data_IF_666560571426
#
_entry.id   IF_666560571426
#
_cell.length_a   1.000
_cell.length_b   1.000
_cell.length_c   1.000
_cell.angle_alpha   90.00
_cell.angle_beta   90.00
_cell.angle_gamma   90.00
#
_symmetry.space_group_name_H-M   'P 1'
#
loop_
_entity.id
_entity.type
_entity.pdbx_description
1 polymer ?
#
# COMPACT_ATOMS: atom_id res chain seq x y z
N UNK A 1 22.04 -23.48 -19.27
CA UNK A 1 20.98 -23.55 -17.85
C UNK A 1 21.43 -22.46 -16.67
N UNK A 2 20.75 -21.56 -17.26
CA UNK A 2 21.24 -20.26 -16.07
C UNK A 2 19.72 -21.38 -14.76
N UNK A 3 20.56 -21.70 -13.65
CA UNK A 3 20.24 -21.91 -12.48
C UNK A 3 19.60 -20.66 -12.05
N UNK A 4 17.97 -20.43 -11.77
CA UNK A 4 17.91 -19.21 -11.08
C UNK A 4 17.22 -19.33 -9.61
N UNK A 5 18.72 -18.79 -8.80
CA UNK A 5 18.47 -19.22 -7.51
C UNK A 5 17.39 -18.34 -6.92
N UNK A 6 16.62 -19.12 -6.28
CA UNK A 6 15.41 -18.49 -5.46
C UNK A 6 16.04 -17.77 -4.21
N UNK A 7 16.07 -16.94 -4.25
CA UNK A 7 16.98 -16.10 -3.03
C UNK A 7 15.70 -15.91 -2.07
N UNK A 8 16.09 -16.40 -1.14
CA UNK A 8 14.79 -16.82 0.35
C UNK A 8 14.49 -15.44 0.25
N UNK A 9 12.75 -14.94 0.92
CA UNK A 9 12.48 -13.95 0.82
C UNK A 9 13.21 -13.70 2.94
N UNK A 10 13.14 -12.32 2.99
CA UNK A 10 14.16 -12.40 4.01
C UNK A 10 13.28 -12.72 5.57
N UNK A 11 11.98 -12.65 5.50
CA UNK A 11 11.01 -12.87 6.58
C UNK A 11 10.91 -14.32 6.67
N UNK A 12 11.54 -15.13 6.25
CA UNK A 12 11.97 -16.50 6.90
C UNK A 12 10.36 -17.33 6.33
N UNK A 13 9.60 -17.05 5.88
CA UNK A 13 8.35 -17.58 5.50
C UNK A 13 7.90 -17.60 4.42
N UNK A 14 6.94 -19.13 4.39
CA UNK A 14 6.96 -19.88 2.99
C UNK A 14 7.32 -18.97 1.55
N UNK A 15 8.00 -19.64 0.57
CA UNK A 15 7.97 -18.74 -0.63
C UNK A 15 6.29 -18.70 -1.53
N UNK A 16 5.24 -19.31 -1.26
CA UNK A 16 4.04 -19.35 -1.67
C UNK A 16 2.70 -18.64 -0.62
N UNK A 17 3.50 -17.82 0.07
CA UNK A 17 2.13 -17.07 0.27
C UNK A 17 2.56 -15.22 0.11
N UNK A 18 1.76 -14.68 -0.69
CA UNK A 18 2.22 -13.12 -1.00
C UNK A 18 1.87 -12.05 -0.07
N UNK A 19 3.18 -12.21 1.12
CA UNK A 19 3.39 -11.26 1.38
C UNK A 19 3.78 -9.92 0.87
N UNK A 20 3.27 -8.95 1.11
CA UNK A 20 4.33 -8.05 1.00
C UNK A 20 4.51 -7.56 2.13
N UNK A 21 6.37 -7.15 1.96
CA UNK A 21 7.28 -6.83 2.62
C UNK A 21 7.22 -5.31 2.66
N UNK A 22 8.04 -4.49 3.71
CA UNK A 22 8.50 -3.01 3.98
C UNK A 22 9.22 -2.56 3.10
N UNK A 23 9.94 -3.82 2.22
CA UNK A 23 11.22 -3.20 1.30
C UNK A 23 10.29 -3.39 0.09
N UNK A 24 9.32 -4.24 -0.03
CA UNK A 24 8.65 -4.71 -1.21
C UNK A 24 7.68 -3.64 -1.64
N UNK A 25 7.24 -2.63 -0.75
CA UNK A 25 6.57 -1.51 -1.22
C UNK A 25 7.08 -0.15 -1.31
N UNK A 26 8.38 -0.25 -0.39
CA UNK A 26 9.19 0.74 -0.88
C UNK A 26 9.68 0.64 -2.28
N UNK A 27 10.04 -0.57 -2.74
CA UNK A 27 10.46 -0.93 -4.35
C UNK A 27 9.64 0.06 -5.29
N UNK A 28 8.49 -0.71 -4.99
CA UNK A 28 7.20 -0.41 -5.52
C UNK A 28 7.06 0.99 -5.85
N UNK A 29 6.99 2.17 -4.58
CA UNK A 29 6.87 2.97 -4.75
C UNK A 29 8.12 4.08 -4.96
N UNK A 30 9.30 3.45 -5.16
CA UNK A 30 10.49 3.76 -5.44
C UNK A 30 10.57 4.10 -7.30
N UNK A 31 9.70 2.94 -8.23
CA UNK A 31 9.66 2.84 -9.92
C UNK A 31 8.74 3.82 -9.70
N UNK A 32 7.72 3.62 -9.06
CA UNK A 32 6.88 4.70 -9.16
C UNK A 32 7.30 5.79 -9.13
N UNK A 33 8.10 6.38 -8.06
CA UNK A 33 8.70 8.05 -8.21
C UNK A 33 9.56 8.16 -9.13
N UNK A 34 10.56 7.27 -9.49
CA UNK A 34 11.42 7.31 -10.50
C UNK A 34 10.34 7.72 -12.04
N UNK A 35 9.55 7.00 -12.31
CA UNK A 35 8.58 7.15 -13.63
C UNK A 35 7.98 8.14 -13.32
N UNK A 36 7.16 8.66 -12.46
CA UNK A 36 6.46 10.23 -12.18
C UNK A 36 7.93 11.55 -12.50
N UNK A 37 8.92 11.10 -11.77
CA UNK A 37 9.79 12.35 -11.97
C UNK A 37 10.23 12.56 -13.46
N UNK A 38 10.31 11.29 -14.12
CA UNK A 38 10.94 11.36 -15.46
C UNK A 38 9.50 12.00 -16.69
N UNK A 39 8.64 11.61 -16.36
CA UNK A 39 7.07 12.24 -16.98
C UNK A 39 7.00 13.75 -16.52
N UNK A 40 7.17 14.09 -15.87
CA UNK A 40 7.57 15.67 -15.04
C UNK A 40 8.58 16.22 -15.76
N UNK A 41 9.36 15.87 -16.58
CA UNK A 41 10.80 16.12 -17.26
C UNK A 41 11.95 16.71 -15.79
N UNK A 42 11.65 15.53 -14.82
CA UNK A 42 12.55 15.94 -13.66
C UNK A 42 13.27 14.99 -13.26
N UNK A 43 14.05 14.35 -13.85
CA UNK A 43 14.86 12.88 -13.62
C UNK A 43 15.56 12.70 -12.59
N UNK A 44 15.22 12.18 -11.46
CA UNK A 44 15.87 12.10 -10.38
C UNK A 44 17.27 12.07 -10.18
N UNK A 45 17.97 11.54 -10.94
CA UNK A 45 19.39 11.50 -11.18
C UNK A 45 20.30 13.02 -11.29
N UNK A 46 19.60 13.53 -12.38
CA UNK A 46 19.65 14.66 -13.01
C UNK A 46 19.65 16.08 -11.31
N UNK A 47 18.03 15.43 -11.13
CA UNK A 47 17.49 16.68 -10.30
C UNK A 47 17.24 16.46 -8.84
N UNK A 48 18.34 15.53 -8.44
CA UNK A 48 18.38 15.11 -7.05
C UNK A 48 18.30 16.42 -6.34
N UNK A 49 18.89 17.21 -5.73
CA UNK A 49 18.82 18.01 -5.05
C UNK A 49 17.93 19.52 -4.67
N UNK A 50 17.48 19.60 -6.18
CA UNK A 50 16.02 20.39 -6.38
C UNK A 50 15.12 19.47 -5.98
N UNK A 51 14.60 18.25 -6.02
CA UNK A 51 13.66 17.59 -5.39
C UNK A 51 14.14 17.21 -4.65
N UNK A 52 14.69 16.91 -3.63
CA UNK A 52 15.71 16.84 -2.00
C UNK A 52 15.22 18.24 -0.86
N UNK A 53 15.30 19.29 -1.74
CA UNK A 53 14.84 20.73 -1.45
C UNK A 53 13.41 20.90 -1.67
N UNK A 54 12.69 20.34 -2.47
CA UNK A 54 10.97 19.89 -2.42
C UNK A 54 10.82 19.08 -0.96
N UNK A 55 11.17 17.98 -0.80
CA UNK A 55 10.67 17.14 0.27
C UNK A 55 11.11 17.63 1.33
N UNK A 56 11.97 18.80 1.33
CA UNK A 56 12.72 19.31 2.65
C UNK A 56 11.46 20.51 3.24
N UNK A 57 10.74 21.03 2.31
CA UNK A 57 9.59 21.69 2.36
C UNK A 57 8.53 21.47 3.06
N UNK A 58 8.27 20.08 1.88
CA UNK A 58 7.16 19.60 1.92
C UNK A 58 6.93 18.44 2.76
N UNK A 59 7.73 18.20 3.86
CA UNK A 59 7.92 17.35 5.41
C UNK A 59 8.48 18.30 6.28
N UNK A 60 8.80 19.39 6.16
CA UNK A 60 9.49 20.64 7.21
C UNK A 60 10.40 19.44 8.00
N UNK A 61 11.71 19.19 7.23
CA UNK A 61 12.77 18.12 7.83
C UNK A 61 13.56 18.18 6.86
N UNK A 62 14.74 18.08 7.35
CA UNK A 62 15.84 17.68 6.07
C UNK A 62 15.76 16.58 5.50
N UNK A 63 15.66 16.45 3.89
CA UNK A 63 15.43 15.25 3.37
C UNK A 63 16.92 15.14 2.20
N UNK A 64 17.77 14.04 2.66
CA UNK A 64 18.95 13.96 1.62
C UNK A 64 18.87 12.98 0.49
N UNK A 65 18.01 12.64 0.34
CA UNK A 65 17.61 11.50 -0.91
C UNK A 65 16.23 10.31 -0.54
N UNK A 66 15.63 10.00 -1.76
CA UNK A 66 14.58 9.04 -1.46
C UNK A 66 14.32 7.53 -0.67
N UNK A 67 16.10 7.25 -0.05
CA UNK A 67 16.09 6.46 0.73
C UNK A 67 15.74 6.82 2.61
N UNK A 68 15.69 8.11 2.33
CA UNK A 68 15.74 8.97 3.93
C UNK A 68 14.04 8.86 4.24
N UNK A 69 13.26 9.15 3.08
CA UNK A 69 12.10 9.15 3.64
C UNK A 69 11.42 7.47 4.06
N UNK A 70 10.00 7.84 4.80
CA UNK A 70 9.68 6.78 5.38
C UNK A 70 8.66 6.42 4.50
N UNK A 71 7.76 5.33 3.81
CA UNK A 71 6.97 4.88 3.64
C UNK A 71 5.61 5.78 3.39
N UNK A 72 5.44 6.62 4.37
CA UNK A 72 4.10 7.28 4.57
C UNK A 72 4.57 8.75 3.66
N UNK A 73 5.65 9.21 3.93
CA UNK A 73 6.26 10.24 3.28
C UNK A 73 6.46 9.99 1.47
N UNK A 74 6.62 8.58 1.60
CA UNK A 74 7.27 8.63 0.04
C UNK A 74 5.59 8.48 -0.45
N UNK A 75 4.20 8.35 -0.56
CA UNK A 75 2.51 8.15 -0.83
C UNK A 75 2.69 9.21 -0.88
N UNK A 76 2.78 10.41 -0.20
CA UNK A 76 2.75 11.60 -0.30
C UNK A 76 3.28 12.51 -1.03
N UNK A 77 4.90 12.28 -1.76
CA UNK A 77 5.01 12.45 -2.90
C UNK A 77 4.70 12.31 -3.89
N UNK A 78 4.34 10.58 -3.74
CA UNK A 78 3.65 10.18 -5.23
C UNK A 78 2.58 10.84 -5.43
N UNK A 79 1.70 10.96 -4.26
CA UNK A 79 0.26 11.35 -4.61
C UNK A 79 0.06 13.19 -4.87
N UNK A 80 1.18 13.62 -5.19
CA UNK A 80 1.74 14.95 -4.84
C UNK A 80 2.14 15.39 -6.26
N UNK A 81 2.53 14.67 -6.65
CA UNK A 81 3.37 14.61 -7.90
C UNK A 81 2.73 13.90 -8.83
N UNK A 82 1.53 13.23 -8.70
CA UNK A 82 0.58 12.23 -9.72
C UNK A 82 0.24 13.30 -10.26
N UNK A 83 -0.79 13.88 -10.52
CA UNK A 83 -1.61 15.16 -11.06
C UNK A 83 -0.92 15.33 -12.25
N UNK A 84 0.17 15.82 -11.69
CA UNK A 84 1.03 16.30 -12.74
C UNK A 84 1.72 15.31 -14.60
N UNK A 85 1.06 14.53 -14.04
CA UNK A 85 1.82 13.30 -15.25
C UNK A 85 0.26 13.28 -15.97
N UNK A 86 0.81 14.17 -16.94
CA UNK A 86 -0.56 14.23 -17.72
C UNK A 86 -0.51 12.47 -18.89
N UNK A 87 -1.15 12.21 -18.83
CA UNK A 87 -2.08 10.96 -19.58
C UNK A 87 -1.37 9.35 -18.76
N UNK A 88 -1.00 9.55 -17.57
CA UNK A 88 -0.29 8.36 -17.05
C UNK A 88 -1.24 8.22 -15.83
N UNK A 89 -1.55 7.16 -15.82
CA UNK A 89 -2.21 6.40 -14.25
C UNK A 89 -1.41 5.50 -13.30
N UNK A 90 -0.95 6.92 -12.46
CA UNK A 90 -0.25 6.55 -11.38
C UNK A 90 -0.66 5.54 -9.75
N UNK A 91 -0.15 4.39 -10.11
CA UNK A 91 -1.08 3.49 -9.21
C UNK A 91 0.25 3.62 -7.79
N UNK A 92 -0.51 4.19 -6.54
CA UNK A 92 0.20 4.65 -5.62
C UNK A 92 -0.13 3.76 -4.47
N UNK A 93 1.07 2.91 -4.46
CA UNK A 93 0.93 1.34 -3.18
C UNK A 93 0.44 1.79 -2.02
N UNK A 94 -0.60 1.43 -1.30
CA UNK A 94 -1.01 2.33 0.37
C UNK A 94 0.05 1.49 0.65
N UNK A 95 0.10 1.68 2.33
CA UNK A 95 0.95 1.85 3.05
C UNK A 95 0.27 1.13 4.24
N UNK A 96 0.47 0.05 4.96
CA UNK A 96 -0.39 -0.26 6.66
C UNK A 96 0.02 0.75 7.40
N UNK A 97 -0.87 0.80 8.49
CA UNK A 97 -0.17 1.65 9.55
C UNK A 97 0.88 1.06 9.91
N UNK A 98 1.12 -0.17 10.52
CA UNK A 98 2.58 -0.28 11.26
C UNK A 98 3.61 -0.22 10.26
N UNK A 99 3.73 0.39 9.19
CA UNK A 99 4.68 0.59 7.58
C UNK A 99 5.06 1.85 7.64
N UNK A 100 3.83 2.80 8.01
CA UNK A 100 4.29 4.21 7.74
C UNK A 100 5.63 4.91 7.73
N UNK A 101 5.93 4.78 8.84
CA UNK A 101 7.46 5.49 9.61
C UNK A 101 8.61 4.68 9.36
N UNK A 102 8.27 3.28 8.30
CA UNK A 102 9.44 2.65 7.82
C UNK A 102 10.30 3.20 6.77
N UNK A 103 11.21 2.97 6.80
CA UNK A 103 12.24 3.63 5.74
C UNK A 103 13.29 2.51 5.54
N UNK A 104 14.02 3.12 4.42
CA UNK A 104 15.09 1.83 3.85
C UNK A 104 16.70 1.85 4.72
N UNK A 105 16.31 0.60 5.58
CA UNK A 105 17.55 0.47 6.40
C UNK A 105 17.21 0.04 7.19
N UNK A 106 15.68 0.20 8.41
CA UNK A 106 15.57 -0.31 9.17
C UNK A 106 14.77 -1.78 8.85
N UNK A 107 14.60 -2.30 10.06
CA UNK A 107 14.20 -4.20 10.24
C UNK A 107 13.33 -4.46 9.54
N UNK A 108 13.16 -5.30 8.58
CA UNK A 108 12.35 -6.00 7.79
C UNK A 108 11.03 -6.06 8.38
N UNK A 109 9.96 -5.80 8.09
CA UNK A 109 8.36 -5.90 8.41
C UNK A 109 7.47 -6.50 7.51
N UNK A 110 6.85 -7.80 7.89
CA UNK A 110 6.15 -8.45 6.90
C UNK A 110 4.90 -8.40 7.09
N UNK A 111 4.03 -8.34 6.23
CA UNK A 111 2.50 -8.64 6.34
C UNK A 111 2.18 -9.94 5.11
N UNK A 112 1.05 -11.06 6.35
CA UNK A 112 0.78 -12.07 5.76
C UNK A 112 -0.82 -11.40 4.94
N UNK A 113 -0.55 -11.02 3.38
CA UNK A 113 -1.84 -10.86 2.66
C UNK A 113 -3.16 -11.78 2.61
N UNK A 114 -3.95 -11.68 3.01
CA UNK A 114 -5.33 -12.42 3.09
C UNK A 114 -5.66 -12.94 1.25
N UNK A 115 -5.30 -14.56 1.20
CA UNK A 115 -5.69 -14.85 -0.23
C UNK A 115 -7.01 -14.50 -1.07
N UNK A 116 -6.96 -14.17 -2.01
CA UNK A 116 -8.07 -13.62 -2.70
C UNK A 116 -9.16 -14.70 -2.70
N UNK A 117 -8.80 -16.03 -2.46
CA UNK A 117 -9.82 -16.63 -2.60
C UNK A 117 -10.16 -17.36 -0.78
N UNK A 118 -9.59 -16.45 -0.13
CA UNK A 118 -10.20 -16.37 1.32
C UNK A 118 -12.25 -16.74 1.88
N UNK A 119 -12.11 -17.61 2.24
CA UNK A 119 -13.95 -17.99 2.52
C UNK A 119 -14.11 -16.59 3.20
N UNK A 120 -13.25 -15.87 4.34
CA UNK A 120 -13.65 -15.27 5.28
C UNK A 120 -14.25 -14.03 4.18
N UNK A 121 -13.17 -13.46 3.33
CA UNK A 121 -12.78 -12.37 2.39
C UNK A 121 -14.13 -12.27 1.48
N UNK A 122 -14.35 -13.66 1.30
CA UNK A 122 -15.41 -14.03 0.03
C UNK A 122 -17.23 -13.71 0.47
N UNK A 123 -17.17 -14.17 2.22
CA UNK A 123 -18.15 -13.86 3.07
C UNK A 123 -18.49 -12.27 3.15
N UNK A 124 -17.35 -11.58 3.29
CA UNK A 124 -17.44 -10.34 3.82
C UNK A 124 -18.14 -9.30 2.64
N UNK A 125 -17.51 -10.06 1.35
CA UNK A 125 -17.69 -9.66 -0.31
C UNK A 125 -19.53 -9.67 -0.37
N UNK A 126 -20.22 -10.80 -0.18
CA UNK A 126 -21.41 -11.42 -0.15
C UNK A 126 -22.21 -10.96 0.68
N UNK A 127 -22.30 -10.26 2.10
CA UNK A 127 -22.46 -9.60 3.07
C UNK A 127 -22.60 -8.03 2.19
N UNK A 128 -21.56 -7.23 1.65
CA UNK A 128 -21.37 -6.27 1.03
C UNK A 128 -22.31 -6.25 0.05
N UNK A 129 -22.58 -7.42 -0.72
CA UNK A 129 -23.88 -7.20 -1.92
C UNK A 129 -25.29 -7.50 -1.14
N UNK A 130 -25.44 -8.07 0.03
CA UNK A 130 -26.56 -7.99 0.64
C UNK A 130 -26.92 -6.71 1.21
N UNK A 131 -25.61 -5.63 1.35
CA UNK A 131 -26.52 -4.17 1.81
C UNK A 131 -26.78 -3.58 0.57
N UNK A 132 -26.70 -4.01 -0.76
CA UNK A 132 -27.38 -3.25 -2.49
C UNK A 132 -25.76 -2.79 -2.73
N UNK A 133 -24.46 -2.91 -1.97
CA UNK A 133 -23.62 -2.29 -2.49
C UNK A 133 -22.78 -3.31 -3.31
N UNK A 134 -21.58 -2.04 -3.99
CA UNK A 134 -20.87 -3.22 -5.13
C UNK A 134 -19.05 -3.23 -4.74
N UNK A 135 -18.45 -4.00 -4.93
CA UNK A 135 -17.50 -4.63 -5.00
C UNK A 135 -16.53 -3.45 -4.65
N UNK A 136 -16.70 -3.01 -5.30
CA UNK A 136 -15.37 -1.77 -5.35
C UNK A 136 -15.91 -0.50 -3.84
N UNK A 137 -16.45 -0.72 -3.58
CA UNK A 137 -16.88 -0.29 -2.01
C UNK A 137 -16.13 -0.66 -0.34
N UNK A 138 -15.90 -2.07 -1.00
CA UNK A 138 -14.65 -2.76 -0.04
C UNK A 138 -13.34 -1.89 0.46
N UNK A 139 -12.54 -1.60 -0.47
CA UNK A 139 -11.56 -0.73 -0.21
C UNK A 139 -12.12 0.70 0.67
N UNK A 140 -13.17 1.01 0.34
CA UNK A 140 -13.98 2.32 1.14
C UNK A 140 -14.06 1.60 2.16
N UNK A 141 -14.70 1.01 2.87
CA UNK A 141 -15.44 0.88 4.07
C UNK A 141 -14.23 0.24 5.01
N UNK A 142 -13.07 -0.51 4.46
CA UNK A 142 -11.76 -0.77 5.15
C UNK A 142 -10.70 -0.27 5.12
N UNK A 143 -10.76 1.42 4.42
CA UNK A 143 -10.29 2.70 4.66
C UNK A 143 -10.66 3.01 5.68
N UNK A 144 -11.84 3.76 5.83
CA UNK A 144 -12.43 4.43 6.67
C UNK A 144 -12.37 3.39 8.01
N UNK A 145 -12.68 2.72 8.46
CA UNK A 145 -12.80 1.39 9.57
C UNK A 145 -11.14 1.03 10.24
N UNK A 146 -9.76 0.79 9.27
CA UNK A 146 -8.68 0.70 9.83
C UNK A 146 -7.80 1.02 8.98
N UNK A 147 -7.88 2.80 8.38
CA UNK A 147 -7.18 3.12 7.82
C UNK A 147 -5.96 2.40 6.99
N UNK A 148 -6.60 1.28 6.06
CA UNK A 148 -5.99 0.13 5.27
C UNK A 148 -6.29 0.31 3.88
N UNK A 149 -6.19 0.73 2.80
CA UNK A 149 -5.73 1.15 1.45
C UNK A 149 -6.63 -0.17 0.58
N UNK A 150 -6.89 -1.67 1.15
CA UNK A 150 -7.08 -2.32 0.35
C UNK A 150 -7.78 -3.78 1.67
N UNK A 151 -8.62 -4.52 1.54
CA UNK A 151 -8.97 -5.19 2.40
C UNK A 151 -8.65 -6.32 2.09
N UNK A 152 -7.60 -6.97 1.55
CA UNK A 152 -6.57 -8.22 1.13
C UNK A 152 -5.31 -7.67 2.18
N UNK A 153 -4.55 -6.50 3.25
CA UNK A 153 -4.27 -6.16 3.81
C UNK A 153 -4.77 -6.16 5.41
N UNK A 154 -6.09 -6.27 5.50
CA UNK A 154 -6.23 -5.91 7.04
C UNK A 154 -5.92 -7.60 7.45
N UNK A 155 -5.50 -7.52 9.05
CA UNK A 155 -5.51 -8.93 9.69
C UNK A 155 -6.70 -9.75 10.02
N UNK A 156 -6.34 -11.17 10.22
CA UNK A 156 -7.35 -12.21 10.10
C UNK A 156 -8.50 -11.85 11.55
N UNK A 157 -7.78 -11.09 12.90
CA UNK A 157 -8.78 -10.20 14.05
C UNK A 157 -9.63 -8.94 13.40
N UNK A 158 -8.70 -8.34 12.48
CA UNK A 158 -9.57 -7.24 11.58
C UNK A 158 -10.85 -7.93 10.44
N UNK A 159 -10.33 -9.25 9.63
CA UNK A 159 -11.33 -9.39 8.80
C UNK A 159 -12.52 -9.61 9.44
N UNK A 160 -12.40 -10.77 10.73
CA UNK A 160 -13.52 -11.39 11.67
C UNK A 160 -14.20 -9.91 12.36
N UNK A 161 -13.83 -8.67 12.48
CA UNK A 161 -14.80 -7.40 13.15
C UNK A 161 -15.20 -7.22 11.57
N UNK A 162 -14.70 -7.27 10.21
CA UNK A 162 -14.89 -6.61 9.84
C UNK A 162 -16.53 -7.04 9.09
N UNK A 163 -16.54 -8.10 8.91
CA UNK A 163 -17.58 -9.51 8.74
C UNK A 163 -19.05 -9.13 10.12
N UNK A 164 -18.46 -9.17 11.41
CA UNK A 164 -19.22 -9.47 12.42
C UNK A 164 -20.03 -7.39 12.05
N UNK A 165 -19.46 -6.51 11.76
CA UNK A 165 -19.87 -5.13 11.54
C UNK A 165 -21.10 -5.48 9.96
N UNK A 166 -20.78 -5.87 9.10
CA UNK A 166 -20.95 -6.05 7.80
C UNK A 166 -22.47 -7.38 8.07
N UNK A 167 -22.44 -8.29 9.03
CA UNK A 167 -23.37 -8.80 9.26
C UNK A 167 -24.82 -7.87 10.14
N UNK A 168 -23.78 -7.61 10.97
CA UNK A 168 -25.47 -6.63 11.71
C UNK A 168 -25.57 -5.33 11.35
N UNK A 169 -24.84 -5.02 10.12
CA UNK A 169 -25.22 -3.90 8.78
C UNK A 169 -26.49 -4.78 8.06
N UNK A 170 -26.43 -5.90 7.68
CA UNK A 170 -27.68 -6.81 7.36
C UNK A 170 -28.67 -6.96 7.85
N UNK A 171 -28.17 -7.59 9.27
CA UNK A 171 -29.80 -7.95 10.03
C UNK A 171 -30.41 -6.77 10.35
N UNK A 172 -30.03 -5.26 10.78
CA UNK A 172 -30.66 -3.98 10.78
C UNK A 172 -31.23 -3.29 9.24
N UNK A 173 -31.33 -3.54 8.65
CA UNK A 173 -31.37 -2.63 7.02
C UNK A 173 -32.63 -3.95 6.56
N UNK A 174 -33.00 -5.04 7.22
CA UNK A 174 -34.34 -6.00 6.46
C UNK A 174 -35.14 -6.31 7.92
N UNK A 175 -35.38 -4.64 8.84
CA UNK A 175 -36.18 -4.81 9.46
C UNK A 175 -36.84 -3.47 9.06
#
# INVERSE_FOLDING_TARGET
>A
MVSRKHRASPCGLRPDKRNRSASEIYNLQNKVLHKIFEQIGFPYNKEKAYLCAVFTGMFGRKVTGLSDMTLVERRQAISHFAPSTKGYRVNNPGVPREFREWKKGDDEKCFEMIPAEDRQLRMAYALLLELGQTPDKMPVIVRARYGIDHERWIQPKQLNDLINYLLYRVQNCRR
#
